data_IF_492539240336
#
_entry.id   IF_492539240336
#
_cell.length_a   1.000
_cell.length_b   1.000
_cell.length_c   1.000
_cell.angle_alpha   90.00
_cell.angle_beta   90.00
_cell.angle_gamma   90.00
#
_symmetry.space_group_name_H-M   'P 1'
#
loop_
_entity.id
_entity.type
_entity.pdbx_description
1 polymer ?
#
# COMPACT_ATOMS: atom_id res chain seq x y z
N UNK A 1 71.35 -32.15 -62.64
CA UNK A 1 71.30 -31.30 -61.68
C UNK A 1 69.91 -31.38 -61.17
N UNK A 2 70.15 -31.70 -59.69
CA UNK A 2 69.14 -31.42 -58.92
C UNK A 2 67.59 -31.62 -59.21
N UNK A 3 66.82 -32.82 -58.76
CA UNK A 3 65.20 -32.48 -57.95
C UNK A 3 64.40 -32.20 -58.23
N UNK A 4 63.38 -32.51 -57.83
CA UNK A 4 62.51 -33.26 -56.71
C UNK A 4 60.90 -33.77 -57.30
N UNK A 5 60.69 -35.41 -56.60
CA UNK A 5 59.59 -35.49 -56.96
C UNK A 5 58.57 -35.15 -55.64
N UNK A 6 57.58 -34.72 -55.80
CA UNK A 6 56.30 -34.13 -54.97
C UNK A 6 55.00 -35.05 -55.08
N UNK A 7 55.15 -36.35 -54.20
CA UNK A 7 54.00 -36.77 -54.05
C UNK A 7 53.02 -35.87 -53.29
N UNK A 8 51.50 -35.68 -53.95
CA UNK A 8 50.01 -35.45 -52.71
C UNK A 8 49.70 -36.53 -52.46
N UNK A 9 50.04 -36.28 -50.92
CA UNK A 9 49.33 -37.09 -49.88
C UNK A 9 47.80 -36.55 -49.78
N UNK A 10 46.34 -37.64 -49.95
CA UNK A 10 45.39 -37.38 -49.54
C UNK A 10 45.23 -38.06 -48.23
N UNK A 11 44.86 -37.05 -47.34
CA UNK A 11 44.85 -36.63 -46.29
C UNK A 11 42.80 -37.44 -45.82
N UNK A 12 42.60 -38.36 -45.26
CA UNK A 12 41.13 -38.77 -44.86
C UNK A 12 40.96 -38.27 -43.11
N UNK A 13 40.07 -37.45 -43.57
CA UNK A 13 39.83 -36.87 -42.23
C UNK A 13 38.77 -37.95 -41.68
N UNK A 14 38.84 -38.76 -40.91
CA UNK A 14 38.07 -39.18 -39.70
C UNK A 14 37.29 -38.63 -38.82
N UNK A 15 36.20 -37.78 -39.04
CA UNK A 15 35.32 -37.35 -38.44
C UNK A 15 34.96 -38.11 -37.25
N UNK A 16 35.03 -37.99 -35.66
CA UNK A 16 34.63 -38.82 -34.40
C UNK A 16 33.40 -38.10 -34.48
N UNK A 17 32.22 -38.51 -34.59
CA UNK A 17 30.86 -38.12 -34.10
C UNK A 17 30.45 -38.75 -32.74
N UNK A 18 30.65 -37.35 -31.74
CA UNK A 18 30.16 -37.82 -30.65
C UNK A 18 28.77 -37.58 -30.21
N UNK A 19 27.89 -38.09 -29.81
CA UNK A 19 26.68 -38.09 -29.27
C UNK A 19 26.40 -36.85 -28.65
N UNK A 20 25.50 -36.00 -29.00
CA UNK A 20 24.86 -35.39 -27.83
C UNK A 20 23.95 -35.99 -27.26
N UNK A 21 24.35 -35.47 -26.01
CA UNK A 21 22.91 -36.18 -25.22
C UNK A 21 22.33 -35.48 -24.30
N UNK A 22 21.13 -34.83 -25.12
CA UNK A 22 20.13 -34.25 -24.91
C UNK A 22 19.67 -34.58 -23.03
N UNK A 23 20.22 -33.47 -22.34
CA UNK A 23 19.55 -33.46 -21.61
C UNK A 23 18.56 -32.65 -21.10
N UNK A 24 16.98 -33.61 -21.07
CA UNK A 24 15.95 -33.21 -21.32
C UNK A 24 15.79 -32.19 -19.42
N UNK A 25 15.72 -31.20 -19.40
CA UNK A 25 14.86 -30.64 -17.57
C UNK A 25 14.03 -30.47 -18.21
N UNK A 26 12.96 -31.20 -17.06
CA UNK A 26 11.74 -31.46 -16.57
C UNK A 26 11.09 -30.36 -16.40
N UNK A 27 10.39 -29.60 -17.78
CA UNK A 27 9.96 -28.34 -16.99
C UNK A 27 8.85 -28.42 -16.53
N UNK A 28 9.51 -27.72 -14.85
CA UNK A 28 8.52 -27.70 -13.72
C UNK A 28 7.39 -26.50 -13.96
N UNK A 29 6.60 -27.32 -14.19
CA UNK A 29 4.87 -26.84 -14.97
C UNK A 29 4.17 -25.47 -13.10
N UNK A 30 5.03 -24.37 -13.89
CA UNK A 30 4.55 -23.26 -12.63
C UNK A 30 3.34 -23.47 -12.10
N UNK A 31 3.08 -24.00 -10.78
CA UNK A 31 1.65 -23.50 -10.06
C UNK A 31 1.37 -22.42 -10.73
N UNK A 32 -0.04 -22.53 -10.98
CA UNK A 32 -1.20 -21.54 -11.30
C UNK A 32 -1.44 -20.42 -10.17
N UNK A 33 -0.59 -19.35 -10.28
CA UNK A 33 -0.85 -18.14 -8.89
C UNK A 33 -2.24 -18.08 -7.87
N UNK A 34 -2.40 -18.61 -7.24
CA UNK A 34 -4.22 -18.28 -6.76
C UNK A 34 -4.88 -16.85 -7.11
N UNK A 35 -5.85 -17.06 -7.42
CA UNK A 35 -6.54 -15.91 -7.87
C UNK A 35 -7.04 -15.59 -6.45
N UNK A 36 -6.17 -13.82 -6.32
CA UNK A 36 -6.18 -12.93 -5.37
C UNK A 36 -8.05 -12.84 -5.34
N UNK A 37 -8.44 -13.08 -3.81
CA UNK A 37 -9.73 -12.99 -3.18
C UNK A 37 -9.80 -11.58 -2.17
N UNK A 38 -8.14 -12.00 -1.43
CA UNK A 38 -8.56 -10.57 -0.26
C UNK A 38 -7.12 -9.93 -0.78
N UNK A 39 -7.22 -8.51 -0.42
CA UNK A 39 -6.22 -7.55 -0.02
C UNK A 39 -6.50 -7.02 1.29
N UNK A 40 -5.15 -7.11 2.12
CA UNK A 40 -4.38 -6.50 3.22
C UNK A 40 -4.37 -5.38 2.92
N UNK A 41 -4.83 -4.02 3.19
CA UNK A 41 -4.28 -2.45 2.64
C UNK A 41 -3.70 -1.69 3.66
N UNK A 42 -2.41 -2.46 4.18
CA UNK A 42 -1.56 -1.60 5.24
C UNK A 42 -1.19 0.21 5.40
N UNK A 43 -2.19 0.72 6.14
CA UNK A 43 -2.21 2.12 5.96
C UNK A 43 -1.28 2.69 7.39
N UNK A 44 -0.79 3.82 7.11
CA UNK A 44 -0.14 4.23 8.42
C UNK A 44 -0.40 6.11 8.33
N UNK A 45 -0.49 6.44 8.96
CA UNK A 45 -0.79 7.22 9.78
C UNK A 45 -0.35 8.65 10.20
N UNK A 46 -0.58 9.85 9.51
CA UNK A 46 0.32 11.17 10.50
C UNK A 46 1.43 11.72 9.71
N UNK A 47 2.25 10.53 9.26
CA UNK A 47 3.55 11.02 8.58
C UNK A 47 4.58 10.80 9.88
N UNK A 48 4.23 10.15 11.13
CA UNK A 48 5.42 9.83 11.69
C UNK A 48 6.54 9.50 12.14
N UNK A 49 7.95 9.55 12.07
CA UNK A 49 9.35 9.26 12.34
C UNK A 49 9.29 7.79 12.13
N UNK A 50 8.11 6.77 13.19
CA UNK A 50 8.03 5.55 13.41
C UNK A 50 7.87 5.12 12.03
N UNK A 51 7.12 5.65 10.99
CA UNK A 51 6.90 4.85 9.01
C UNK A 51 8.24 4.45 8.63
N UNK A 52 9.30 5.27 8.85
CA UNK A 52 10.65 4.36 8.67
C UNK A 52 10.87 3.33 9.04
N UNK A 53 10.78 3.04 10.03
CA UNK A 53 10.40 1.54 10.82
C UNK A 53 9.75 0.62 10.18
N UNK A 54 8.43 0.70 10.05
CA UNK A 54 7.33 0.33 9.28
C UNK A 54 7.92 -0.05 7.72
N UNK A 55 8.44 0.59 7.00
CA UNK A 55 8.94 0.74 5.72
C UNK A 55 10.05 -0.67 5.85
N UNK A 56 10.92 -0.31 6.76
CA UNK A 56 12.22 -1.61 6.47
C UNK A 56 11.37 -3.05 7.07
N UNK A 57 10.17 -3.08 8.24
CA UNK A 57 10.21 -4.03 8.40
C UNK A 57 8.88 -4.68 6.93
N UNK A 58 8.01 -4.14 6.24
CA UNK A 58 7.31 -4.12 4.83
C UNK A 58 8.42 -4.43 3.82
N UNK A 59 9.55 -4.12 4.33
CA UNK A 59 10.49 -4.59 2.29
C UNK A 59 11.55 -5.78 3.08
N UNK A 60 11.01 -6.18 4.22
CA UNK A 60 12.18 -7.54 5.04
C UNK A 60 10.62 -8.60 4.61
N UNK A 61 9.71 -8.44 4.66
CA UNK A 61 8.19 -9.36 4.20
C UNK A 61 8.42 -9.45 2.88
N UNK A 62 8.52 -7.90 1.45
CA UNK A 62 8.70 -8.13 0.20
C UNK A 62 7.36 -7.07 -0.22
N UNK A 63 6.64 -6.49 1.27
CA UNK A 63 4.94 -6.15 0.55
C UNK A 63 5.31 -4.45 0.92
N UNK A 64 4.22 -4.13 0.43
CA UNK A 64 4.45 -1.84 0.47
C UNK A 64 2.69 -1.86 0.99
N UNK A 65 2.90 -0.67 1.49
CA UNK A 65 2.09 -0.38 2.17
C UNK A 65 1.79 1.51 1.72
N UNK A 66 0.82 2.08 2.62
CA UNK A 66 0.37 3.07 2.05
C UNK A 66 0.60 4.21 3.14
N UNK A 67 1.43 5.35 2.84
CA UNK A 67 1.95 5.92 4.17
C UNK A 67 0.92 7.76 3.80
N UNK A 68 0.06 7.75 4.71
CA UNK A 68 -1.00 8.84 4.50
C UNK A 68 0.15 10.33 5.35
N UNK A 69 0.06 11.28 4.81
CA UNK A 69 1.05 11.95 5.22
C UNK A 69 0.24 13.62 5.18
N UNK A 70 0.56 14.26 6.17
CA UNK A 70 0.15 15.76 6.36
C UNK A 70 1.36 16.42 6.21
N UNK A 71 0.99 16.82 5.02
CA UNK A 71 2.30 17.77 3.73
C UNK A 71 2.86 19.22 4.82
N UNK A 72 1.80 19.98 5.75
CA UNK A 72 2.59 20.89 6.55
C UNK A 72 3.01 20.80 7.69
N UNK A 73 3.30 19.15 7.71
CA UNK A 73 4.13 19.15 8.95
C UNK A 73 5.23 18.06 9.16
N UNK A 74 5.37 18.31 7.55
CA UNK A 74 6.87 17.84 6.97
C UNK A 74 8.08 18.42 7.62
N UNK A 75 9.27 18.05 8.30
CA UNK A 75 10.20 18.22 8.61
C UNK A 75 9.93 19.12 10.00
N UNK A 76 9.29 18.50 10.74
CA UNK A 76 8.60 19.19 12.00
C UNK A 76 9.33 17.72 13.24
N UNK A 77 9.00 18.30 14.54
CA UNK A 77 10.05 17.31 15.07
C UNK A 77 8.89 16.04 14.99
N UNK A 78 9.72 14.91 15.19
CA UNK A 78 8.87 13.85 15.00
C UNK A 78 8.00 13.45 14.00
N UNK A 79 8.10 13.89 12.74
CA UNK A 79 7.37 13.54 11.19
C UNK A 79 8.29 13.57 10.33
N UNK A 80 8.37 13.05 9.83
CA UNK A 80 9.23 12.51 8.47
C UNK A 80 9.38 13.94 7.52
N UNK A 81 10.95 13.69 6.98
CA UNK A 81 11.44 15.05 6.30
C UNK A 81 10.45 14.73 4.67
N UNK A 82 10.45 15.79 3.98
CA UNK A 82 10.35 15.14 2.65
C UNK A 82 11.36 14.78 2.02
N UNK A 83 12.74 14.32 2.36
CA UNK A 83 13.71 13.54 1.41
C UNK A 83 13.31 12.05 2.11
N UNK A 84 12.98 11.66 3.28
CA UNK A 84 12.38 10.51 3.65
C UNK A 84 10.93 10.09 3.32
N UNK A 85 10.15 11.06 2.97
CA UNK A 85 9.15 10.55 2.14
C UNK A 85 9.39 9.89 0.77
N UNK A 86 10.11 11.13 -0.04
CA UNK A 86 10.62 10.66 -1.13
C UNK A 86 11.08 9.11 -0.90
N UNK A 87 12.22 8.95 -0.17
CA UNK A 87 12.77 7.45 0.08
C UNK A 87 11.86 6.36 -0.52
N UNK A 88 10.69 6.59 0.99
CA UNK A 88 9.60 5.76 0.83
C UNK A 88 8.99 5.92 -0.69
N UNK A 89 8.25 6.48 -1.62
CA UNK A 89 7.92 6.50 -2.58
C UNK A 89 9.12 5.41 -3.50
N UNK A 90 10.04 6.03 -3.35
CA UNK A 90 10.82 5.37 -4.67
C UNK A 90 11.48 3.89 -3.97
N UNK A 91 11.20 3.39 -2.67
CA UNK A 91 10.94 2.05 -2.08
C UNK A 91 9.84 1.31 -2.56
N UNK A 92 8.96 2.11 -3.24
CA UNK A 92 7.56 1.55 -3.93
C UNK A 92 7.14 1.30 -3.04
N UNK A 93 6.63 2.16 -1.62
CA UNK A 93 5.14 2.67 -0.93
C UNK A 93 4.68 3.58 -1.65
N UNK A 94 3.49 3.21 -1.24
CA UNK A 94 2.63 4.67 -1.65
C UNK A 94 2.11 5.85 -0.76
N UNK A 95 2.53 6.53 -1.56
CA UNK A 95 1.93 8.40 -0.56
C UNK A 95 0.40 8.88 -0.89
N UNK A 96 -0.18 9.02 0.21
CA UNK A 96 -1.57 9.27 0.43
C UNK A 96 -1.89 10.72 1.36
N UNK A 97 -3.07 11.52 0.57
CA UNK A 97 -3.14 12.86 1.93
C UNK A 97 -3.83 12.73 2.60
N UNK A 98 -3.47 13.15 3.88
CA UNK A 98 -4.05 13.65 4.93
C UNK A 98 -4.54 14.61 6.03
N UNK A 99 -4.52 15.65 5.68
CA UNK A 99 -4.67 17.34 5.79
C UNK A 99 -3.50 18.14 5.64
N UNK A 100 -3.79 18.87 6.09
CA UNK A 100 -1.97 19.97 6.31
C UNK A 100 -1.99 19.69 7.54
N UNK A 101 -2.54 19.60 9.14
CA UNK A 101 -2.25 19.53 10.05
C UNK A 101 -2.92 18.58 11.03
N UNK A 102 -3.47 17.67 10.14
CA UNK A 102 -4.24 16.73 11.14
C UNK A 102 -5.90 17.23 11.35
N UNK A 103 -6.22 18.34 10.95
CA UNK A 103 -7.65 19.27 11.24
C UNK A 103 -8.71 18.14 11.04
N UNK A 104 -9.62 17.72 11.68
CA UNK A 104 -10.84 17.12 11.82
C UNK A 104 -11.55 18.22 11.07
N UNK A 105 -11.96 17.71 9.82
CA UNK A 105 -12.79 17.93 8.86
C UNK A 105 -13.85 18.82 8.81
N UNK A 106 -14.70 18.04 9.79
CA UNK A 106 -16.02 18.09 9.61
C UNK A 106 -16.61 19.71 11.01
N UNK A 107 -15.27 20.07 11.55
CA UNK A 107 -15.53 20.79 12.45
C UNK A 107 -15.33 22.19 11.87
N UNK A 108 -14.96 22.18 10.45
CA UNK A 108 -14.43 23.34 9.68
C UNK A 108 -15.70 23.74 8.61
N UNK A 109 -15.76 24.91 7.75
CA UNK A 109 -16.63 25.13 6.75
C UNK A 109 -16.64 23.83 5.71
N UNK A 110 -17.60 24.27 4.86
CA UNK A 110 -17.18 23.22 3.54
C UNK A 110 -16.16 23.76 2.72
N UNK A 111 -16.13 25.02 2.77
CA UNK A 111 -14.76 25.99 1.82
C UNK A 111 -13.19 25.59 2.57
N UNK A 112 -13.44 25.98 4.46
CA UNK A 112 -12.19 25.76 4.57
C UNK A 112 -11.93 24.01 4.38
N UNK A 113 -12.69 22.85 4.56
CA UNK A 113 -12.18 21.61 4.26
C UNK A 113 -11.88 21.07 2.78
N UNK A 114 -12.52 22.18 1.48
CA UNK A 114 -11.80 22.17 0.62
C UNK A 114 -10.54 23.00 0.61
N UNK A 115 -10.17 23.73 0.86
CA UNK A 115 -8.94 24.60 0.97
C UNK A 115 -7.97 23.77 1.63
N UNK A 116 -8.38 23.07 2.45
CA UNK A 116 -7.03 21.96 3.69
C UNK A 116 -6.66 20.84 2.80
N UNK A 117 -7.30 20.36 2.22
CA UNK A 117 -7.44 18.52 1.28
C UNK A 117 -7.08 18.93 0.57
N UNK A 118 -7.24 20.32 -0.98
CA UNK A 118 -6.77 20.66 -2.03
C UNK A 118 -5.28 21.01 -1.54
N UNK A 119 -4.80 21.77 -0.49
CA UNK A 119 -3.73 22.55 -0.28
C UNK A 119 -2.68 21.37 0.22
N UNK A 120 -3.37 20.46 0.59
CA UNK A 120 -2.11 19.16 1.39
C UNK A 120 -2.06 18.27 -0.43
N UNK A 121 -2.99 18.23 -0.80
CA UNK A 121 -2.70 17.21 -1.78
C UNK A 121 -1.58 17.87 -3.34
N UNK A 122 -1.41 19.33 -2.99
CA UNK A 122 -0.96 20.17 -4.02
C UNK A 122 0.34 20.61 -3.71
N UNK A 123 0.98 20.18 -2.42
CA UNK A 123 1.98 20.36 -1.83
C UNK A 123 2.42 19.06 -2.05
N UNK A 124 1.58 17.90 -1.70
CA UNK A 124 2.55 16.52 -1.84
C UNK A 124 2.65 16.28 -3.38
N UNK A 125 2.16 16.97 -4.76
CA UNK A 125 2.04 16.70 -5.90
C UNK A 125 3.40 17.42 -6.40
N UNK A 126 3.56 18.79 -5.79
CA UNK A 126 5.14 19.80 -5.69
C UNK A 126 6.18 18.77 -5.51
N UNK A 127 5.45 17.61 -4.53
CA UNK A 127 7.73 17.00 -4.40
C UNK A 127 7.47 16.14 -5.33
N UNK A 128 6.79 15.61 -6.36
CA UNK A 128 6.23 15.03 -7.68
C UNK A 128 5.80 13.72 -7.11
N UNK A 129 5.19 13.03 -6.06
CA UNK A 129 4.60 11.99 -5.65
C UNK A 129 3.24 11.80 -6.25
N UNK A 130 3.02 10.61 -6.50
CA UNK A 130 1.70 10.25 -7.66
C UNK A 130 0.76 10.16 -5.90
N UNK A 131 -0.06 10.93 -5.54
CA UNK A 131 -1.04 11.35 -4.44
C UNK A 131 -2.34 11.17 -5.08
N UNK A 132 -3.40 9.74 -4.60
CA UNK A 132 -4.39 8.94 -5.31
C UNK A 132 -5.29 9.36 -4.61
N UNK A 133 -4.87 8.59 -3.40
CA UNK A 133 -5.77 8.06 -1.63
C UNK A 133 -5.60 9.17 -0.69
N UNK A 134 -7.00 9.42 -0.06
CA UNK A 134 -6.94 10.22 0.82
C UNK A 134 -7.41 9.40 2.83
N UNK A 135 -6.91 9.96 3.16
CA UNK A 135 -7.14 9.20 4.89
C UNK A 135 -7.55 10.42 5.60
N UNK A 136 -8.91 10.82 6.28
CA UNK A 136 -9.38 11.08 7.04
C UNK A 136 -8.84 11.55 8.61
N UNK A 137 -8.32 12.36 9.04
CA UNK A 137 -8.13 12.45 9.88
C UNK A 137 -8.93 11.93 11.23
N UNK A 138 -9.04 11.47 11.92
CA UNK A 138 -9.59 11.10 13.20
C UNK A 138 -10.95 10.26 12.07
N UNK A 139 -10.77 9.87 11.71
CA UNK A 139 -11.83 8.96 10.42
C UNK A 139 -12.88 9.78 10.12
N UNK A 140 -12.73 11.25 11.05
CA UNK A 140 -13.62 12.10 10.69
C UNK A 140 -14.40 12.80 9.34
N UNK A 141 -15.32 12.43 8.43
CA UNK A 141 -15.69 12.96 7.20
C UNK A 141 -17.49 13.09 7.00
N UNK A 142 -17.77 14.12 6.46
CA UNK A 142 -19.36 14.27 5.98
C UNK A 142 -19.00 14.45 4.76
N UNK A 143 -20.52 14.83 4.05
CA UNK A 143 -20.72 15.06 2.45
C UNK A 143 -19.56 16.12 2.23
N UNK A 144 -19.58 17.21 2.99
CA UNK A 144 -18.43 18.07 2.17
C UNK A 144 -16.66 17.83 1.83
N UNK A 145 -16.74 17.24 2.97
CA UNK A 145 -15.23 16.56 2.91
C UNK A 145 -15.15 15.38 1.98
N UNK A 146 -16.29 14.46 1.54
CA UNK A 146 -16.21 13.30 0.46
C UNK A 146 -15.87 14.18 -0.48
N UNK A 147 -17.15 15.24 -1.17
CA UNK A 147 -17.11 16.40 -2.19
C UNK A 147 -15.61 16.95 -2.27
N UNK A 148 -15.07 18.03 -1.17
CA UNK A 148 -14.04 18.20 -1.29
C UNK A 148 -12.72 17.00 -1.60
N UNK A 149 -12.24 15.68 -1.58
CA UNK A 149 -11.58 14.57 -1.70
C UNK A 149 -11.79 14.64 -3.22
N UNK A 150 -13.15 14.26 -3.67
CA UNK A 150 -13.12 13.93 -5.11
C UNK A 150 -12.72 15.11 -6.00
N UNK A 151 -13.31 16.69 -5.48
CA UNK A 151 -12.71 17.75 -6.04
C UNK A 151 -11.55 17.72 -6.28
N UNK A 152 -10.67 17.75 -5.04
CA UNK A 152 -9.30 18.14 -5.33
C UNK A 152 -8.59 17.19 -5.87
N UNK A 153 -9.27 16.16 -6.42
CA UNK A 153 -8.22 15.27 -7.39
C UNK A 153 -8.39 13.60 -7.11
N UNK A 154 -8.41 13.37 -5.53
CA UNK A 154 -8.47 12.31 -5.45
C UNK A 154 -9.59 11.01 -5.78
N UNK A 155 -9.03 9.83 -6.26
CA UNK A 155 -9.59 8.91 -6.61
C UNK A 155 -10.50 7.80 -5.49
N UNK A 156 -10.43 7.72 -4.62
CA UNK A 156 -10.78 7.16 -2.86
C UNK A 156 -10.07 7.57 -1.98
N UNK A 157 -11.55 8.02 -0.98
CA UNK A 157 -10.43 8.41 0.47
C UNK A 157 -11.35 7.66 1.62
N UNK A 158 -10.62 7.05 2.49
CA UNK A 158 -11.08 6.10 3.88
C UNK A 158 -11.00 6.91 5.24
N UNK A 159 -11.85 5.93 6.03
CA UNK A 159 -12.23 6.24 7.30
C UNK A 159 -11.81 5.88 8.46
N UNK A 160 -12.09 5.72 9.30
CA UNK A 160 -11.79 4.94 10.35
C UNK A 160 -13.02 4.14 10.57
N UNK A 161 -13.45 3.31 10.81
CA UNK A 161 -14.65 2.43 11.21
C UNK A 161 -15.40 1.94 10.20
N UNK A 162 -16.39 1.58 10.28
CA UNK A 162 -17.69 0.79 9.66
C UNK A 162 -17.41 -0.85 9.08
N UNK A 163 -16.51 -1.51 9.14
CA UNK A 163 -16.18 -2.97 9.33
C UNK A 163 -16.15 -3.28 10.69
N UNK A 164 -16.82 -4.42 11.19
CA UNK A 164 -17.17 -5.17 12.41
C UNK A 164 -16.99 -6.46 11.91
N UNK A 165 -16.27 -7.02 13.52
CA UNK A 165 -16.34 -8.73 13.37
C UNK A 165 -17.97 -9.01 14.22
N UNK A 166 -18.25 -10.17 14.39
CA UNK A 166 -19.60 -10.61 14.44
C UNK A 166 -21.07 -10.03 14.04
N UNK A 167 -22.04 -10.66 14.93
CA UNK A 167 -23.20 -10.89 14.51
C UNK A 167 -24.56 -9.51 14.32
N UNK A 168 -23.61 -8.26 13.66
CA UNK A 168 -24.71 -7.30 13.54
C UNK A 168 -25.40 -7.54 12.23
N UNK A 169 -26.47 -7.42 11.73
CA UNK A 169 -27.20 -8.12 10.62
C UNK A 169 -26.70 -7.07 9.14
N UNK A 170 -25.68 -5.85 9.44
CA UNK A 170 -25.84 -5.03 9.17
C UNK A 170 -24.29 -4.43 9.25
N UNK A 171 -23.42 -5.62 9.31
CA UNK A 171 -21.82 -5.27 9.30
C UNK A 171 -20.97 -5.92 8.31
N UNK A 172 -20.28 -5.39 7.86
CA UNK A 172 -19.77 -6.14 6.85
C UNK A 172 -18.35 -6.19 7.45
N UNK A 173 -17.57 -7.77 7.32
CA UNK A 173 -16.29 -7.93 7.77
C UNK A 173 -14.93 -7.24 7.03
N UNK A 174 -15.27 -7.05 5.41
CA UNK A 174 -14.76 -6.60 4.83
C UNK A 174 -15.15 -5.43 3.83
N UNK A 175 -14.31 -4.66 2.79
CA UNK A 175 -15.42 -3.85 1.95
C UNK A 175 -14.99 -4.79 0.88
N UNK A 176 -16.06 -4.67 -0.33
CA UNK A 176 -15.87 -4.84 -1.67
C UNK A 176 -14.46 -4.99 -2.62
N UNK A 177 -13.83 -5.52 -3.10
CA UNK A 177 -13.03 -5.22 -3.70
C UNK A 177 -13.13 -3.50 -4.82
N UNK A 178 -14.44 -3.03 -4.98
CA UNK A 178 -14.92 -2.22 -5.62
C UNK A 178 -15.58 -1.53 -4.57
N UNK A 179 -15.22 -0.69 -3.89
CA UNK A 179 -15.95 -0.45 -2.72
C UNK A 179 -17.32 0.48 -3.20
N UNK A 180 -17.96 0.47 -2.69
CA UNK A 180 -19.47 1.30 -3.48
C UNK A 180 -19.01 2.79 -3.13
N UNK A 181 -18.79 3.31 -1.84
CA UNK A 181 -18.41 4.11 -1.33
C UNK A 181 -16.74 4.80 -1.58
N UNK A 182 -16.37 5.15 -2.40
CA UNK A 182 -15.16 5.66 -2.74
C UNK A 182 -14.17 7.07 -1.86
N UNK A 183 -15.15 7.32 -1.49
CA UNK A 183 -14.90 8.82 -0.75
C UNK A 183 -15.02 8.33 0.93
N UNK A 184 -15.43 6.97 1.04
CA UNK A 184 -15.60 7.01 2.41
C UNK A 184 -15.38 5.11 2.72
N UNK A 185 -14.30 4.64 2.14
CA UNK A 185 -14.11 3.33 2.43
C UNK A 185 -13.54 3.12 3.87
N UNK A 186 -14.77 1.98 4.24
CA UNK A 186 -14.83 1.30 5.60
C UNK A 186 -13.47 0.29 5.96
N UNK A 187 -12.97 0.70 7.21
CA UNK A 187 -12.27 0.12 7.80
C UNK A 187 -12.30 -0.61 9.52
N UNK A 188 -11.67 -1.38 10.12
CA UNK A 188 -11.75 -1.65 11.33
C UNK A 188 -11.51 -0.13 12.09
N UNK A 189 -11.58 -0.10 13.82
CA UNK A 189 -10.77 0.77 14.07
C UNK A 189 -9.39 0.81 14.25
N UNK A 190 -8.36 1.96 14.15
CA UNK A 190 -7.03 2.15 14.43
C UNK A 190 -6.89 0.70 15.26
N UNK A 191 -5.31 0.49 14.83
CA UNK A 191 -4.53 -0.45 15.74
C UNK A 191 -3.91 0.27 16.59
N UNK A 192 -4.31 -0.57 17.98
CA UNK A 192 -3.99 0.30 19.12
C UNK A 192 -2.55 -0.60 20.05
N UNK A 193 -2.16 0.06 20.97
CA UNK A 193 -1.40 -0.71 21.89
C UNK A 193 -1.75 -2.05 22.52
N UNK A 194 -3.05 -2.05 22.45
CA UNK A 194 -3.72 -2.84 23.23
C UNK A 194 -4.74 -4.35 22.62
N UNK A 195 -4.11 -3.78 20.90
CA UNK A 195 -4.34 -4.51 19.80
C UNK A 195 -3.27 -5.78 19.83
N UNK A 196 -4.06 -7.05 19.57
CA UNK A 196 -3.47 -8.56 19.67
C UNK A 196 -2.93 -8.77 17.66
N UNK A 197 -1.41 -9.93 18.28
CA UNK A 197 -2.11 -10.56 16.78
C UNK A 197 -3.10 -11.58 16.12
N UNK A 198 -3.79 -12.11 17.28
CA UNK A 198 -4.97 -12.47 17.41
C UNK A 198 -6.06 -11.57 16.63
N UNK A 199 -6.18 -10.53 17.25
CA UNK A 199 -7.37 -9.77 16.60
C UNK A 199 -7.13 -9.31 15.28
N UNK A 200 -5.54 -8.68 14.88
CA UNK A 200 -5.88 -8.68 13.36
C UNK A 200 -5.94 -9.63 12.39
N UNK A 201 -5.71 -11.61 13.11
CA UNK A 201 -5.94 -12.26 12.48
C UNK A 201 -7.75 -12.39 12.19
N UNK A 202 -8.19 -12.73 13.64
CA UNK A 202 -9.53 -12.27 13.23
C UNK A 202 -10.20 -11.61 12.07
N UNK A 203 -9.10 -10.49 11.67
CA UNK A 203 -10.33 -9.38 10.85
C UNK A 203 -9.66 -9.95 9.59
N UNK A 204 -8.66 -10.49 9.77
CA UNK A 204 -8.55 -11.25 8.05
C UNK A 204 -9.31 -12.19 7.83
N UNK A 205 -9.36 -13.53 8.54
CA UNK A 205 -10.00 -14.49 8.61
C UNK A 205 -11.47 -14.36 8.50
N UNK A 206 -11.71 -13.50 8.93
CA UNK A 206 -13.64 -13.11 8.56
C UNK A 206 -13.97 -12.17 7.20
N UNK A 207 -12.84 -11.61 6.80
CA UNK A 207 -12.56 -11.31 5.23
C UNK A 207 -13.00 -12.34 4.38
N UNK A 208 -11.87 -13.71 4.44
CA UNK A 208 -11.67 -14.49 4.06
C UNK A 208 -12.88 -15.59 3.83
N UNK A 209 -13.63 -15.85 4.97
CA UNK A 209 -14.64 -16.76 5.17
C UNK A 209 -16.13 -15.88 4.16
N UNK A 210 -15.94 -13.95 4.68
CA UNK A 210 -17.38 -13.85 3.57
C UNK A 210 -16.29 -13.84 2.07
N UNK A 211 -16.18 -14.77 1.66
CA UNK A 211 -15.76 -14.97 0.33
C UNK A 211 -14.16 -13.33 -0.11
N UNK A 212 -13.81 -13.17 0.44
CA UNK A 212 -12.59 -12.09 -0.08
C UNK A 212 -13.10 -10.62 0.30
N UNK A 213 -12.17 -9.88 -0.29
CA UNK A 213 -12.43 -8.56 -0.44
C UNK A 213 -11.41 -7.35 -0.20
N UNK A 214 -11.41 -6.42 -0.28
CA UNK A 214 -10.68 -5.04 0.35
C UNK A 214 -10.32 -4.78 1.78
N UNK A 215 -9.44 -5.08 2.57
CA UNK A 215 -9.40 -4.85 3.84
C UNK A 215 -8.13 -4.01 4.25
N UNK A 216 -8.40 -2.67 4.25
CA UNK A 216 -7.61 -1.33 4.77
C UNK A 216 -7.13 -1.79 6.39
N UNK A 217 -6.21 -1.43 6.69
CA UNK A 217 -5.62 -1.28 8.19
C UNK A 217 -5.08 -0.36 8.44
N UNK A 218 -5.38 0.32 9.43
CA UNK A 218 -4.91 2.00 9.97
C UNK A 218 -3.91 1.35 11.38
N UNK A 219 -2.80 1.79 10.89
CA UNK A 219 -2.13 1.83 11.93
C UNK A 219 -1.08 3.14 11.95
N UNK A 220 -0.65 3.85 13.25
CA UNK A 220 0.06 5.06 13.46
C UNK A 220 1.43 4.70 13.47
N UNK A 221 1.37 4.36 14.20
CA UNK A 221 2.84 4.42 15.37
C UNK A 221 3.70 2.93 15.35
N UNK A 222 4.84 2.46 15.02
CA UNK A 222 5.36 1.42 14.92
C UNK A 222 6.64 1.75 15.63
N UNK A 223 6.64 1.30 16.69
CA UNK A 223 7.61 1.48 17.95
C UNK A 223 8.41 0.25 18.28
N UNK A 224 9.71 0.58 18.83
CA UNK A 224 10.28 -1.36 19.53
C UNK A 224 9.45 -1.40 20.83
N UNK A 225 8.86 -0.81 21.69
CA UNK A 225 7.56 -0.83 22.65
C UNK A 225 6.62 -0.34 22.31
N UNK A 226 5.69 -0.46 22.77
CA UNK A 226 4.44 0.44 22.80
C UNK A 226 4.94 1.99 23.60
N UNK A 227 4.74 2.78 22.44
CA UNK A 227 4.97 4.05 22.90
C UNK A 227 3.63 5.27 22.85
N UNK A 228 2.70 4.75 23.49
CA UNK A 228 1.86 5.73 23.79
C UNK A 228 0.27 5.25 22.85
N UNK A 229 -0.87 5.92 23.03
CA UNK A 229 -1.99 5.63 22.24
C UNK A 229 -1.65 5.39 20.79
N UNK A 230 -2.49 4.74 19.85
CA UNK A 230 -2.40 4.20 18.67
C UNK A 230 -0.88 3.63 18.33
N UNK A 231 -0.51 2.98 19.09
CA UNK A 231 1.05 2.73 18.85
C UNK A 231 0.59 1.07 18.54
N UNK A 232 1.61 0.34 17.53
CA UNK A 232 1.82 -1.15 17.45
C UNK A 232 3.69 -1.38 17.71
N UNK A 233 3.59 -2.62 18.18
CA UNK A 233 4.96 -3.16 17.92
C UNK A 233 5.75 -3.41 16.76
N UNK A 234 7.00 -2.97 16.52
CA UNK A 234 7.86 -3.65 15.73
C UNK A 234 7.94 -5.27 15.75
N UNK A 235 7.36 -5.79 16.38
CA UNK A 235 7.44 -7.38 16.62
C UNK A 235 5.92 -8.14 16.63
N UNK A 236 5.08 -7.04 16.69
CA UNK A 236 3.49 -7.38 16.11
C UNK A 236 3.45 -7.27 15.04
N UNK A 237 4.19 -6.40 13.89
CA UNK A 237 3.88 -6.27 12.81
C UNK A 237 4.66 -6.81 11.57
N UNK A 238 5.92 -7.32 12.20
CA UNK A 238 6.50 -8.54 11.73
C UNK A 238 6.23 -10.01 12.18
N UNK A 239 5.38 -10.41 12.78
CA UNK A 239 4.37 -11.66 13.58
C UNK A 239 3.38 -11.60 12.73
N UNK A 240 2.69 -10.43 12.25
CA UNK A 240 1.36 -9.89 11.67
C UNK A 240 1.54 -10.25 9.97
N UNK A 241 2.81 -9.99 9.50
CA UNK A 241 3.15 -9.94 8.03
C UNK A 241 4.37 -11.35 7.90
N UNK A 242 4.34 -11.93 8.80
CA UNK A 242 4.61 -13.44 8.90
C UNK A 242 3.51 -14.40 8.76
N UNK A 243 2.76 -14.36 9.39
CA UNK A 243 1.40 -14.77 9.26
C UNK A 243 0.74 -14.71 8.16
N UNK A 244 0.40 -13.62 7.29
CA UNK A 244 -0.08 -13.13 6.14
C UNK A 244 1.26 -13.78 5.21
N UNK A 245 1.87 -13.84 5.07
CA UNK A 245 2.69 -14.86 3.73
C UNK A 245 2.03 -16.01 3.47
N UNK A 246 1.67 -16.54 4.71
CA UNK A 246 0.96 -18.21 4.86
C UNK A 246 -0.26 -18.25 4.22
N UNK A 247 -0.84 -16.90 4.37
CA UNK A 247 -2.30 -16.29 3.89
C UNK A 247 -2.79 -16.57 2.17
N UNK A 248 -1.31 -16.51 1.64
CA UNK A 248 -0.99 -16.58 0.15
C UNK A 248 -2.06 -17.38 -0.41
N UNK A 249 -1.56 -18.83 0.08
CA UNK A 249 -2.73 -20.08 -0.58
C UNK A 249 -4.29 -20.17 0.10
N UNK A 250 -4.41 -19.02 0.34
CA UNK A 250 -6.05 -18.91 0.11
C UNK A 250 -6.60 -17.66 -0.26
N UNK A 251 -5.21 -17.34 -0.89
CA UNK A 251 -5.48 -15.47 -2.34
C UNK A 251 -5.57 -14.33 -1.62
N UNK A 252 -5.19 -14.48 0.02
CA UNK A 252 -4.94 -13.10 0.40
C UNK A 252 -3.47 -13.09 0.17
N UNK A 253 -3.80 -11.49 -0.44
CA UNK A 253 -2.30 -10.54 -0.65
C UNK A 253 -2.35 -9.40 0.32
N UNK A 254 -1.17 -8.61 0.77
CA UNK A 254 -0.72 -7.55 1.32
C UNK A 254 -0.62 -6.28 0.14
N UNK A 255 -1.15 -5.65 -0.56
CA UNK A 255 -1.26 -4.50 -1.07
C UNK A 255 -1.30 -2.55 -0.82
N UNK A 256 -0.73 -1.69 -1.44
CA UNK A 256 -0.87 -0.43 -1.15
C UNK A 256 -2.70 -0.42 -1.90
N UNK A 257 -3.05 0.22 -0.91
CA UNK A 257 -4.83 0.76 -1.37
C UNK A 257 -4.91 1.53 -2.93
N UNK A 258 -3.74 1.75 -3.01
CA UNK A 258 -3.92 2.87 -4.40
C UNK A 258 -3.85 1.72 -6.04
N UNK A 259 -2.99 0.50 -5.23
CA UNK A 259 -3.09 -0.61 -6.26
C UNK A 259 -4.27 -1.40 -6.59
N UNK A 260 -5.86 -1.39 -5.52
CA UNK A 260 -6.82 -1.39 -5.53
C UNK A 260 -7.67 -0.75 -6.06
N UNK A 261 -7.47 0.83 -5.77
CA UNK A 261 -8.70 1.66 -5.78
C UNK A 261 -8.48 2.91 -6.29
N UNK A 262 -6.34 2.96 -6.56
CA UNK A 262 -6.41 4.43 -6.16
C UNK A 262 -6.44 5.25 -7.86
N UNK A 263 -6.64 3.86 -8.77
CA UNK A 263 -6.11 4.94 -10.13
C UNK A 263 -5.32 5.70 -10.50
N UNK A 264 -5.21 6.52 -11.73
CA UNK A 264 -4.63 7.38 -12.32
C UNK A 264 -4.20 8.56 -11.70
N UNK A 265 -3.17 8.94 -11.50
CA UNK A 265 -3.41 10.54 -10.45
C UNK A 265 -3.87 11.54 -11.35
N UNK A 266 -4.81 12.44 -11.00
CA UNK A 266 -5.73 13.45 -11.59
C UNK A 266 -4.67 14.57 -11.10
N UNK A 267 -4.59 16.28 -12.05
CA UNK A 267 -4.01 17.73 -11.60
C UNK A 267 -5.15 17.74 -9.89
N UNK A 268 -4.58 18.62 -9.66
CA UNK A 268 -5.20 19.29 -8.39
C UNK A 268 -6.18 20.80 -9.23
N UNK A 269 -7.35 20.94 -9.15
CA UNK A 269 -7.97 22.15 -9.75
C UNK A 269 -7.07 23.83 -9.38
N UNK A 270 -7.28 24.25 -10.16
CA UNK A 270 -6.54 25.50 -10.10
C UNK A 270 -6.99 26.21 -8.76
N UNK A 271 -5.90 27.00 -8.14
CA UNK A 271 -6.22 27.05 -6.88
C UNK A 271 -6.94 28.24 -6.44
N UNK A 272 -7.08 29.39 -7.80
CA UNK A 272 -8.47 30.01 -7.79
C UNK A 272 -10.08 29.61 -7.17
N UNK A 273 -9.92 28.40 -7.73
CA UNK A 273 -11.14 27.47 -7.73
C UNK A 273 -11.17 26.87 -6.45
N UNK A 274 -10.75 27.36 -5.77
CA UNK A 274 -10.75 26.47 -4.27
C UNK A 274 -11.41 26.88 -3.40
N UNK A 275 -12.05 27.93 -2.91
CA UNK A 275 -12.95 29.13 -2.39
C UNK A 275 -14.23 29.09 -3.01
N UNK A 276 -14.35 28.89 -4.77
CA UNK A 276 -15.18 28.81 -5.38
C UNK A 276 -16.30 27.56 -4.64
N UNK A 277 -17.85 27.79 -4.79
CA UNK A 277 -18.78 26.97 -4.39
C UNK A 277 -19.96 26.36 -5.55
#
# INVERSE_FOLDING_TARGET
MRSSLRLGAVGVLLGTLLPMLLVTTPAQAARPKAKVKTVVALGFDDGDATHLTAAKILNSHGVRGTFYINSGDLNTKGKLSVGQVRALARQGHKIGGHTLHHVRLPDLTAIDQRVDICADRAALLKLKLPVTTFAYPFGANNGDSQHAARFCGYNAARTVGGLALGSCDYCAPVESMRPAQLYSVRTYGSVNHDTTLNDLKKQVTAAERAGGGLLPVVIHKVCARVCGDYSTTEKLLDEFLTWLDSRKKHGTVVRPLEDVIGGKSRPVPDKSTWEEF
#
